data_IF_958893903810
#
_entry.id   IF_958893903810
#
_cell.length_a   1.000
_cell.length_b   1.000
_cell.length_c   1.000
_cell.angle_alpha   90.00
_cell.angle_beta   90.00
_cell.angle_gamma   90.00
#
_symmetry.space_group_name_H-M   'P 1'
#
loop_
_entity.id
_entity.type
_entity.pdbx_description
1 polymer ?
#
# COMPACT_ATOMS: atom_id res chain seq x y z
N UNK A 1 -17.19 -7.99 2.04
CA UNK A 1 -17.42 -8.33 1.00
C UNK A 1 -18.13 -8.87 -0.21
N UNK A 2 -18.67 -10.05 0.66
CA UNK A 2 -19.45 -11.04 -0.45
C UNK A 2 -20.90 -10.25 -0.47
N UNK A 3 -21.56 -9.39 0.40
CA UNK A 3 -22.58 -9.05 0.31
C UNK A 3 -22.60 -7.66 -0.50
N UNK A 4 -21.26 -6.90 -0.85
CA UNK A 4 -21.15 -5.67 -1.83
C UNK A 4 -21.25 -5.92 -3.39
N UNK A 5 -20.61 -7.50 -3.31
CA UNK A 5 -20.76 -8.05 -4.56
C UNK A 5 -22.08 -8.55 -4.84
N UNK A 6 -23.30 -9.13 -4.20
CA UNK A 6 -24.16 -9.62 -4.30
C UNK A 6 -24.76 -11.24 -3.98
N UNK A 7 -23.51 -11.51 -3.72
CA UNK A 7 -23.39 -13.30 -3.81
C UNK A 7 -23.03 -13.56 -2.32
N UNK A 8 -23.61 -12.71 -1.21
CA UNK A 8 -23.69 -13.39 -0.17
C UNK A 8 -24.68 -14.51 -0.15
N UNK A 9 -24.48 -15.73 0.65
CA UNK A 9 -24.88 -16.86 1.10
C UNK A 9 -25.88 -17.98 0.18
N UNK A 10 -26.33 -18.91 0.28
CA UNK A 10 -27.11 -20.04 -0.87
C UNK A 10 -27.34 -19.20 -1.75
N UNK A 11 -28.43 -19.24 -2.63
CA UNK A 11 -28.84 -19.28 -3.71
C UNK A 11 -30.38 -19.54 -3.43
N UNK A 12 -31.89 -19.19 -3.28
CA UNK A 12 -32.71 -19.41 -2.60
C UNK A 12 -33.46 -20.64 -3.64
N UNK A 13 -33.51 -20.36 -4.93
CA UNK A 13 -34.17 -21.17 -6.11
C UNK A 13 -33.17 -21.99 -6.95
N UNK A 14 -31.67 -21.61 -6.44
CA UNK A 14 -30.97 -22.24 -7.08
C UNK A 14 -29.61 -22.69 -6.68
N UNK A 15 -29.01 -23.27 -5.98
CA UNK A 15 -28.19 -24.16 -5.08
C UNK A 15 -26.90 -23.45 -5.58
N UNK A 16 -26.02 -23.14 -5.60
CA UNK A 16 -24.59 -22.71 -6.50
C UNK A 16 -24.29 -21.60 -7.66
N UNK A 17 -25.46 -20.88 -7.66
CA UNK A 17 -25.48 -20.17 -8.56
C UNK A 17 -24.95 -18.56 -7.93
N UNK A 18 -24.81 -18.42 -7.21
CA UNK A 18 -24.02 -16.98 -6.16
C UNK A 18 -22.28 -17.58 -6.22
N UNK A 19 -22.27 -19.36 -5.95
CA UNK A 19 -20.94 -19.38 -5.86
C UNK A 19 -20.35 -19.07 -7.27
N UNK A 20 -21.01 -19.77 -8.70
CA UNK A 20 -20.90 -19.50 -10.06
C UNK A 20 -20.65 -18.17 -10.29
N UNK A 21 -21.46 -17.25 -9.96
CA UNK A 21 -21.09 -15.62 -9.74
C UNK A 21 -20.02 -15.38 -9.35
N UNK A 22 -18.94 -15.63 -8.36
CA UNK A 22 -18.06 -15.48 -7.76
C UNK A 22 -17.37 -16.40 -8.11
N UNK A 23 -17.37 -17.09 -8.81
CA UNK A 23 -16.21 -17.80 -9.67
C UNK A 23 -15.86 -16.68 -10.50
N UNK A 24 -16.85 -16.49 -11.82
CA UNK A 24 -16.95 -15.55 -12.51
C UNK A 24 -16.08 -14.32 -12.31
N UNK A 25 -16.61 -13.84 -11.47
CA UNK A 25 -15.92 -12.34 -10.88
C UNK A 25 -14.40 -12.22 -10.88
N UNK A 26 -13.98 -13.47 -10.27
CA UNK A 26 -12.53 -14.19 -10.00
C UNK A 26 -11.85 -14.10 -10.92
N UNK A 27 -12.38 -14.61 -11.79
CA UNK A 27 -11.76 -14.92 -13.12
C UNK A 27 -11.28 -13.74 -13.90
N UNK A 28 -12.65 -12.74 -13.86
CA UNK A 28 -12.65 -11.34 -14.81
C UNK A 28 -11.57 -10.63 -13.90
N UNK A 29 -11.42 -10.49 -12.54
CA UNK A 29 -10.45 -10.11 -12.00
C UNK A 29 -9.09 -10.12 -12.29
N UNK A 30 -9.03 -11.41 -12.17
CA UNK A 30 -7.36 -12.08 -12.99
C UNK A 30 -7.77 -11.65 -13.55
N UNK A 31 -8.19 -11.90 -15.09
CA UNK A 31 -8.20 -11.08 -16.19
C UNK A 31 -7.30 -10.24 -16.63
N UNK A 32 -8.02 -8.85 -15.31
CA UNK A 32 -7.73 -7.62 -15.91
C UNK A 32 -6.85 -7.04 -14.89
N UNK A 33 -5.96 -7.83 -14.17
CA UNK A 33 -4.96 -7.82 -13.55
C UNK A 33 -3.65 -8.25 -14.63
N UNK A 34 -3.75 -9.08 -15.41
CA UNK A 34 -2.79 -9.63 -16.26
C UNK A 34 -2.51 -8.73 -17.54
N UNK A 35 -4.12 -8.53 -17.94
CA UNK A 35 -3.57 -7.28 -18.59
C UNK A 35 -2.94 -5.92 -18.11
N UNK A 36 -3.61 -5.37 -17.16
CA UNK A 36 -2.80 -4.40 -16.38
C UNK A 36 -1.09 -5.05 -16.16
N UNK A 37 -0.90 -5.71 -15.61
CA UNK A 37 0.27 -6.16 -15.65
C UNK A 37 1.44 -6.39 -16.97
N UNK A 38 0.62 -6.82 -18.11
CA UNK A 38 1.30 -7.14 -19.47
C UNK A 38 1.00 -5.53 -19.76
N UNK A 39 0.44 -4.50 -20.06
CA UNK A 39 0.89 -3.04 -20.49
C UNK A 39 1.13 -2.43 -19.42
N UNK A 40 1.63 -2.76 -17.99
CA UNK A 40 2.74 -2.01 -17.60
C UNK A 40 3.89 -2.44 -18.08
N UNK A 41 4.28 -3.70 -18.27
CA UNK A 41 5.56 -4.25 -18.41
C UNK A 41 5.61 -3.47 -20.35
N UNK A 42 4.92 -3.86 -21.06
CA UNK A 42 4.97 -3.15 -22.43
C UNK A 42 5.87 -1.56 -22.57
N UNK A 43 4.68 -0.89 -21.70
CA UNK A 43 5.40 0.83 -21.56
C UNK A 43 6.26 0.79 -20.34
N UNK A 44 6.74 0.25 -20.29
CA UNK A 44 7.96 0.36 -19.08
C UNK A 44 7.67 0.95 -17.92
N UNK A 45 6.35 0.84 -17.32
CA UNK A 45 5.83 1.49 -15.63
C UNK A 45 5.18 0.97 -14.73
N UNK A 46 6.00 -0.60 -14.79
CA UNK A 46 5.57 -0.85 -13.48
C UNK A 46 6.78 -0.86 -12.55
N UNK A 47 8.18 -0.37 -12.84
CA UNK A 47 8.87 -0.20 -11.26
C UNK A 47 8.47 1.25 -11.02
N UNK A 48 7.32 2.57 -11.66
CA UNK A 48 7.27 3.43 -10.82
C UNK A 48 6.13 2.77 -10.39
N UNK A 49 4.88 2.73 -11.04
CA UNK A 49 3.99 2.12 -10.14
C UNK A 49 4.25 1.55 -9.02
N UNK A 50 5.37 0.59 -8.21
CA UNK A 50 5.84 -0.07 -7.81
C UNK A 50 6.35 1.08 -6.71
N UNK A 51 6.87 2.15 -7.31
CA UNK A 51 7.83 3.27 -6.20
C UNK A 51 6.42 3.91 -5.85
N UNK A 52 5.15 4.26 -6.28
CA UNK A 52 4.41 5.18 -6.15
C UNK A 52 3.42 4.80 -4.93
N UNK A 53 2.84 3.14 -5.49
CA UNK A 53 2.03 2.19 -4.55
C UNK A 53 2.31 1.92 -3.47
N UNK A 54 3.06 1.41 -3.50
CA UNK A 54 4.02 0.86 -2.12
C UNK A 54 4.44 1.53 -1.35
N UNK A 55 3.27 1.80 -0.76
CA UNK A 55 3.22 2.38 0.58
C UNK A 55 3.63 1.99 1.93
N UNK A 56 5.57 1.40 1.80
CA UNK A 56 6.21 1.92 3.00
C UNK A 56 7.10 3.01 2.91
N UNK A 57 5.78 4.00 3.62
CA UNK A 57 6.60 5.45 4.06
C UNK A 57 7.63 4.91 4.55
N UNK A 58 8.43 6.27 4.28
CA UNK A 58 9.76 5.64 4.82
C UNK A 58 9.89 6.06 6.29
N UNK A 59 9.98 4.82 7.40
CA UNK A 59 11.17 4.78 8.44
C UNK A 59 11.60 5.93 7.32
N UNK A 60 11.95 6.97 7.63
CA UNK A 60 12.95 8.00 7.65
C UNK A 60 14.10 7.41 8.64
N UNK A 61 15.58 7.94 7.80
CA UNK A 61 16.61 7.17 8.82
C UNK A 61 16.56 7.33 9.91
N UNK A 62 16.47 6.60 11.08
CA UNK A 62 15.95 6.79 12.29
C UNK A 62 17.07 7.39 12.66
N UNK A 63 16.52 9.16 12.96
CA UNK A 63 17.50 9.93 13.09
C UNK A 63 18.33 9.22 14.88
N UNK A 64 19.78 9.21 14.31
CA UNK A 64 20.76 8.69 14.89
C UNK A 64 20.62 10.13 16.47
N UNK A 65 20.55 9.10 16.74
CA UNK A 65 20.52 9.59 19.22
C UNK A 65 21.99 8.93 19.31
N UNK A 66 22.96 8.57 18.54
CA UNK A 66 23.89 8.59 19.47
C UNK A 66 23.81 8.92 20.88
N UNK A 67 23.26 8.55 21.86
CA UNK A 67 24.07 8.94 23.24
C UNK A 67 24.81 7.82 23.82
N UNK A 68 25.68 7.69 23.32
CA UNK A 68 27.07 7.73 23.91
C UNK A 68 27.32 7.98 25.23
N UNK A 69 26.74 7.56 26.27
CA UNK A 69 27.17 8.09 27.83
C UNK A 69 26.83 7.19 28.75
N UNK A 70 27.89 5.55 29.01
CA UNK A 70 28.09 5.35 30.14
C UNK A 70 27.30 4.90 31.30
N UNK A 71 26.83 3.49 31.63
CA UNK A 71 26.81 3.03 33.18
C UNK A 71 25.51 3.47 33.73
N UNK A 72 24.99 2.38 34.05
CA UNK A 72 24.35 1.58 35.23
C UNK A 72 22.71 2.23 35.66
N UNK A 73 21.49 1.68 36.27
CA UNK A 73 20.76 1.75 37.34
C UNK A 73 19.03 2.70 36.23
N UNK A 74 18.38 1.50 36.83
CA UNK A 74 16.95 2.00 36.70
C UNK A 74 16.08 2.94 37.57
N UNK A 75 14.68 2.67 38.00
CA UNK A 75 13.89 3.84 36.80
C UNK A 75 13.43 5.44 37.26
N UNK A 76 12.91 5.99 36.91
CA UNK A 76 11.64 6.62 37.38
C UNK A 76 11.20 8.46 36.08
N UNK A 77 10.11 8.47 36.08
CA UNK A 77 9.15 9.72 35.38
C UNK A 77 9.85 10.67 34.78
N UNK A 78 9.10 11.28 33.48
CA UNK A 78 8.65 11.87 33.07
C UNK A 78 7.48 12.35 32.53
N UNK A 79 6.10 12.97 32.25
CA UNK A 79 5.36 13.73 31.73
C UNK A 79 5.29 13.60 30.34
N UNK A 80 4.43 13.69 29.50
CA UNK A 80 3.99 13.84 27.91
C UNK A 80 2.39 14.48 27.89
N UNK A 81 2.41 15.20 27.05
CA UNK A 81 1.09 15.66 26.86
C UNK A 81 0.42 14.87 25.63
N UNK A 82 -0.80 15.35 25.19
CA UNK A 82 -1.47 15.74 23.91
C UNK A 82 -1.65 14.39 22.95
N UNK A 83 -2.79 13.38 23.22
CA UNK A 83 -2.83 13.05 21.86
C UNK A 83 -3.85 13.56 21.50
N UNK A 84 -3.69 14.39 20.34
CA UNK A 84 -5.18 14.31 19.24
C UNK A 84 -4.78 13.38 17.85
N UNK A 85 -5.73 12.52 18.31
CA UNK A 85 -6.05 11.43 16.99
C UNK A 85 -6.06 12.44 15.47
N UNK A 86 -5.12 12.48 14.95
CA UNK A 86 -5.26 12.98 13.62
C UNK A 86 -6.30 12.01 12.76
N UNK A 87 -7.24 12.26 12.29
CA UNK A 87 -7.82 11.43 11.34
C UNK A 87 -6.94 11.82 10.03
N UNK A 88 -6.95 10.77 8.82
CA UNK A 88 -6.88 10.56 7.72
C UNK A 88 -7.13 11.68 6.68
N UNK A 89 -5.70 12.64 6.40
CA UNK A 89 -6.03 13.86 5.45
C UNK A 89 -5.24 12.95 4.37
N UNK A 90 -6.03 12.67 3.22
CA UNK A 90 -5.24 12.64 2.00
C UNK A 90 -4.05 13.77 1.67
N UNK A 91 -3.00 13.21 1.38
CA UNK A 91 -2.07 13.96 1.32
C UNK A 91 -1.72 14.08 -0.08
N UNK A 92 -1.68 15.08 -0.64
CA UNK A 92 -0.91 15.16 -2.47
C UNK A 92 0.35 15.14 -2.09
N UNK A 93 1.01 14.05 -2.84
CA UNK A 93 2.24 14.23 -2.66
C UNK A 93 2.87 14.91 -2.88
N UNK A 94 4.22 15.15 -2.03
CA UNK A 94 4.94 16.64 -2.05
C UNK A 94 5.82 16.63 -2.96
N UNK A 95 6.24 18.18 -3.74
CA UNK A 95 7.04 18.13 -4.74
C UNK A 95 8.28 16.89 -4.95
N UNK A 96 9.20 16.81 -3.32
CA UNK A 96 9.78 15.86 -2.91
C UNK A 96 9.70 14.40 -3.73
N UNK A 97 8.45 13.98 -3.17
CA UNK A 97 7.84 12.67 -3.56
C UNK A 97 8.07 12.58 -4.74
N UNK A 98 7.22 13.31 -5.24
CA UNK A 98 7.28 13.42 -7.04
C UNK A 98 9.13 13.66 -7.88
N UNK A 99 9.84 14.38 -7.05
CA UNK A 99 11.12 14.56 -7.88
C UNK A 99 11.95 13.09 -7.41
N UNK A 100 11.68 12.49 -6.75
CA UNK A 100 11.87 10.84 -6.26
C UNK A 100 11.64 10.09 -7.09
N UNK A 101 9.91 9.88 -7.31
CA UNK A 101 9.55 9.05 -8.21
C UNK A 101 10.36 9.51 -9.75
N UNK A 102 10.15 10.51 -10.37
CA UNK A 102 11.00 10.68 -11.43
C UNK A 102 11.92 10.24 -11.44
N UNK A 103 13.14 10.50 -10.51
CA UNK A 103 14.74 9.87 -10.70
C UNK A 103 14.48 8.52 -10.08
N UNK A 104 13.81 7.58 -9.76
CA UNK A 104 13.55 6.50 -9.55
C UNK A 104 13.24 5.64 -10.94
N UNK A 105 12.23 6.57 -11.44
CA UNK A 105 12.00 6.06 -13.10
C UNK A 105 12.87 6.39 -14.32
N UNK A 106 13.81 7.24 -14.01
CA UNK A 106 14.93 7.23 -14.79
C UNK A 106 15.82 6.49 -14.53
N UNK A 107 16.13 6.21 -13.45
CA UNK A 107 16.87 4.61 -13.04
C UNK A 107 16.84 3.25 -12.98
N UNK A 108 15.16 2.94 -13.55
CA UNK A 108 15.04 2.05 -13.76
C UNK A 108 14.78 2.02 -15.14
N UNK A 109 14.69 2.82 -16.27
CA UNK A 109 14.60 2.47 -17.38
C UNK A 109 15.80 2.47 -18.12
N UNK A 110 17.33 3.06 -17.79
CA UNK A 110 18.21 2.67 -18.18
C UNK A 110 18.97 1.52 -17.80
N UNK A 111 18.29 0.50 -17.45
CA UNK A 111 18.95 -1.08 -17.04
C UNK A 111 18.32 -1.72 -17.67
#
# INVERSE_FOLDING_TARGET
>A
MLTMLGVKGPHPTEPGANARQLAKIVACAVLAAELSLCAALAAGHLVQSHMTLNRKAGSGPATTTTTTTTAAAKPAVKTIDSAKDSGSKGNGTTKEDIQRLKEGSKICIRS
#
